data_IF_051964697298
#
_entry.id   IF_051964697298
#
_cell.length_a   1.000
_cell.length_b   1.000
_cell.length_c   1.000
_cell.angle_alpha   90.00
_cell.angle_beta   90.00
_cell.angle_gamma   90.00
#
_symmetry.space_group_name_H-M   'P 1'
#
loop_
_entity.id
_entity.type
_entity.pdbx_description
1 polymer ?
#
# COMPACT_ATOMS: atom_id res chain seq x y z
N UNK A 1 -9.62 -0.46 -39.73
CA UNK A 1 -8.72 -0.90 -38.40
C UNK A 1 -9.26 -0.33 -37.29
N UNK A 2 -9.98 -1.18 -36.24
CA UNK A 2 -9.92 -1.43 -35.03
C UNK A 2 -8.91 -0.95 -34.37
N UNK A 3 -8.81 0.42 -33.67
CA UNK A 3 -8.24 0.59 -32.45
C UNK A 3 -7.84 -0.51 -31.05
N UNK A 4 -6.73 -0.79 -30.97
CA UNK A 4 -6.77 -1.45 -29.94
C UNK A 4 -6.63 -0.09 -28.64
N UNK A 5 -8.02 0.09 -28.16
CA UNK A 5 -7.99 0.94 -27.19
C UNK A 5 -7.68 -0.12 -25.97
N UNK A 6 -6.48 0.00 -25.33
CA UNK A 6 -6.11 -0.83 -23.98
C UNK A 6 -6.85 -0.07 -22.99
N UNK A 7 -8.13 -0.14 -22.77
CA UNK A 7 -8.51 0.24 -21.38
C UNK A 7 -7.35 0.17 -20.39
N UNK A 8 -6.53 1.31 -19.92
CA UNK A 8 -6.15 1.08 -18.70
C UNK A 8 -7.03 0.63 -17.53
N UNK A 9 -7.45 -0.89 -17.30
CA UNK A 9 -8.11 -1.06 -16.50
C UNK A 9 -7.94 -0.71 -15.37
N UNK A 10 -8.06 0.33 -14.76
CA UNK A 10 -8.23 1.01 -13.40
C UNK A 10 -7.99 -0.16 -12.27
N UNK A 11 -6.68 -0.37 -12.02
CA UNK A 11 -6.53 -1.14 -10.59
C UNK A 11 -7.33 -0.50 -9.02
N UNK A 12 -8.12 -1.49 -8.46
CA UNK A 12 -9.69 -0.59 -7.49
C UNK A 12 -8.75 -1.01 -6.41
N UNK A 13 -8.82 0.54 -5.97
CA UNK A 13 -8.44 0.74 -4.23
C UNK A 13 -10.07 0.00 -3.30
N UNK A 14 -9.08 -1.23 -2.30
CA UNK A 14 -10.70 -1.81 -2.01
C UNK A 14 -10.88 -0.56 -0.86
N UNK A 15 -12.41 -0.58 -0.65
CA UNK A 15 -13.45 0.10 -0.01
C UNK A 15 -12.16 0.51 2.04
N UNK A 16 -12.40 1.86 2.54
CA UNK A 16 -12.17 2.23 3.93
C UNK A 16 -12.93 1.25 5.00
N UNK A 17 -14.31 1.15 4.73
CA UNK A 17 -14.98 0.33 5.24
C UNK A 17 -15.01 -1.21 6.05
N UNK A 18 -14.16 -1.49 4.65
CA UNK A 18 -14.06 -2.77 4.53
C UNK A 18 -12.88 -3.53 4.95
N UNK A 19 -11.75 -2.58 5.22
CA UNK A 19 -10.23 -2.78 5.47
C UNK A 19 -9.90 -2.29 7.13
N UNK A 20 -10.34 -0.88 7.23
CA UNK A 20 -10.39 -0.23 8.20
C UNK A 20 -8.38 0.78 7.97
N UNK A 21 -8.70 1.46 9.25
CA UNK A 21 -7.48 2.53 8.69
C UNK A 21 -6.61 1.96 10.10
N UNK A 22 -5.17 2.17 9.75
CA UNK A 22 -4.18 2.02 10.73
C UNK A 22 -3.36 3.23 11.15
N UNK A 23 -3.50 3.14 12.24
CA UNK A 23 -2.82 4.25 13.52
C UNK A 23 -1.65 4.01 13.94
N UNK A 24 -1.28 2.34 13.92
CA UNK A 24 -0.26 1.39 14.71
C UNK A 24 -0.74 1.24 15.89
N UNK A 25 -2.07 1.31 16.45
CA UNK A 25 -2.62 0.42 17.47
C UNK A 25 -2.74 -1.09 17.67
N UNK A 26 -2.45 -1.69 15.90
CA UNK A 26 -2.20 -3.24 15.98
C UNK A 26 -1.18 -3.65 15.22
N UNK A 27 -0.76 -4.93 15.05
CA UNK A 27 0.28 -5.54 13.96
C UNK A 27 -0.04 -4.92 12.75
N UNK A 28 1.15 -4.19 12.32
CA UNK A 28 1.41 -4.17 10.86
C UNK A 28 1.62 -5.66 9.92
N UNK A 29 2.13 -6.57 10.27
CA UNK A 29 1.83 -7.80 9.61
C UNK A 29 0.33 -8.09 10.10
N UNK A 30 -0.49 -8.24 10.65
CA UNK A 30 -1.77 -8.21 10.44
C UNK A 30 -2.93 -7.36 9.68
N UNK A 31 -2.49 -6.24 9.93
CA UNK A 31 -3.12 -5.19 8.99
C UNK A 31 -2.73 -5.45 7.69
N UNK A 32 -1.41 -5.53 7.30
CA UNK A 32 -0.86 -6.03 5.64
C UNK A 32 -1.23 -6.77 5.34
N UNK A 33 -1.53 -8.06 5.95
CA UNK A 33 -2.18 -9.13 5.42
C UNK A 33 -3.56 -8.82 5.41
N UNK A 34 -4.59 -8.12 5.89
CA UNK A 34 -5.74 -7.85 5.25
C UNK A 34 -6.21 -6.82 4.04
N UNK A 35 -5.07 -6.10 4.15
CA UNK A 35 -4.62 -4.85 3.01
C UNK A 35 -4.76 -5.88 2.00
N UNK A 36 -3.47 -6.40 2.03
CA UNK A 36 -3.12 -7.57 0.77
C UNK A 36 -4.63 -8.27 0.07
N UNK A 37 -5.08 -8.65 1.06
CA UNK A 37 -6.67 -9.75 0.77
C UNK A 37 -7.50 -8.65 0.03
N UNK A 38 -7.82 -7.75 0.96
CA UNK A 38 -9.12 -6.55 0.43
C UNK A 38 -8.79 -6.25 -1.16
N UNK A 39 -7.31 -5.87 -1.35
CA UNK A 39 -6.88 -5.63 -2.58
C UNK A 39 -6.51 -6.70 -3.90
N UNK A 40 -6.35 -8.15 -3.42
CA UNK A 40 -6.80 -9.37 -4.48
C UNK A 40 -8.33 -9.25 -4.61
N UNK A 41 -8.96 -9.08 -3.36
CA UNK A 41 -10.30 -9.23 -3.66
C UNK A 41 -10.98 -8.49 -4.72
N UNK A 42 -10.74 -6.98 -4.78
CA UNK A 42 -10.93 -5.64 -5.82
C UNK A 42 -10.49 -5.92 -7.17
N UNK A 43 -9.78 -6.76 -7.14
CA UNK A 43 -8.92 -6.44 -8.46
C UNK A 43 -8.94 -8.26 -9.42
N UNK A 44 -9.84 -8.93 -8.83
CA UNK A 44 -10.25 -10.23 -9.34
C UNK A 44 -10.20 -9.64 -11.07
N UNK A 45 -9.77 -10.58 -11.99
CA UNK A 45 -8.96 -11.93 -11.86
C UNK A 45 -7.53 -11.52 -11.88
N UNK A 46 -7.05 -10.30 -11.34
CA UNK A 46 -5.46 -10.01 -11.44
C UNK A 46 -4.97 -10.09 -10.35
N UNK A 47 -4.18 -11.63 -9.72
CA UNK A 47 -3.82 -11.95 -7.96
C UNK A 47 -2.35 -11.06 -7.93
N UNK A 48 -1.77 -10.40 -8.62
CA UNK A 48 -0.63 -9.97 -8.00
C UNK A 48 -0.98 -8.41 -8.43
N UNK A 49 -1.34 -7.64 -7.28
CA UNK A 49 -1.71 -6.02 -7.96
C UNK A 49 -0.17 -5.82 -7.79
N UNK A 50 -0.35 -4.63 -8.80
CA UNK A 50 0.76 -3.33 -8.90
C UNK A 50 1.96 -2.94 -7.53
N UNK A 51 2.78 -2.76 -7.21
CA UNK A 51 2.96 -2.47 -6.08
C UNK A 51 3.18 -1.17 -5.84
N UNK A 52 2.72 -0.29 -6.58
CA UNK A 52 2.36 1.37 -6.81
C UNK A 52 1.38 1.30 -6.08
N UNK A 53 0.26 0.46 -6.51
CA UNK A 53 -1.26 0.15 -5.66
C UNK A 53 -1.43 -0.14 -4.32
N UNK A 54 -0.22 -1.27 -3.76
CA UNK A 54 -0.09 -1.56 -2.82
C UNK A 54 0.48 -0.61 -1.97
N UNK A 55 1.07 0.22 -2.22
CA UNK A 55 2.11 1.33 -1.30
C UNK A 55 0.84 2.42 -1.68
N UNK A 56 -0.31 2.63 -2.42
CA UNK A 56 -1.25 3.79 -2.43
C UNK A 56 -1.88 3.18 -1.06
N UNK A 57 -2.43 2.28 -1.42
CA UNK A 57 -3.09 1.52 -0.30
C UNK A 57 -2.71 2.11 0.83
N UNK A 58 -1.33 1.64 1.18
CA UNK A 58 -0.85 1.65 2.42
C UNK A 58 -0.81 3.28 2.89
N UNK A 59 -0.48 4.02 2.26
CA UNK A 59 -0.50 5.34 2.81
C UNK A 59 -1.66 6.14 2.98
N UNK A 60 -2.91 5.70 1.97
CA UNK A 60 -3.98 6.37 2.27
C UNK A 60 -5.01 5.53 3.21
N UNK A 61 -4.72 4.47 3.83
CA UNK A 61 -5.43 3.64 4.96
C UNK A 61 -4.32 3.68 6.36
N UNK A 62 -3.18 4.65 6.17
CA UNK A 62 -2.33 5.14 7.17
C UNK A 62 -2.86 5.69 7.71
N UNK A 63 -3.38 6.13 8.97
CA UNK A 63 -3.48 7.64 9.86
C UNK A 63 -2.63 7.55 11.11
N UNK A 64 -2.42 8.56 11.86
CA UNK A 64 -2.22 9.32 13.20
C UNK A 64 -0.83 8.96 13.10
N UNK A 65 -0.57 8.14 14.39
CA UNK A 65 1.11 7.73 14.42
C UNK A 65 1.60 7.09 13.38
N UNK A 66 0.94 6.45 12.55
CA UNK A 66 1.78 4.97 11.54
C UNK A 66 1.66 6.19 10.10
N UNK A 67 0.57 7.14 10.21
CA UNK A 67 0.58 8.33 8.80
C UNK A 67 1.99 9.11 8.96
N UNK A 68 2.07 9.84 10.18
CA UNK A 68 3.43 10.54 10.45
C UNK A 68 4.48 9.66 10.81
N UNK A 69 4.85 8.30 10.81
CA UNK A 69 5.48 7.44 10.36
C UNK A 69 6.06 7.32 8.77
N UNK A 70 5.08 7.08 8.18
CA UNK A 70 5.21 7.24 6.84
C UNK A 70 6.15 8.75 6.00
N UNK A 71 5.99 9.50 6.46
CA UNK A 71 5.97 10.85 6.46
C UNK A 71 7.50 11.58 6.52
N UNK A 72 7.96 10.91 7.69
CA UNK A 72 9.20 11.18 8.75
C UNK A 72 10.41 10.29 8.00
N UNK A 73 11.15 9.17 7.52
CA UNK A 73 11.98 9.14 7.13
C UNK A 73 12.45 9.26 5.80
N UNK A 74 13.72 9.91 6.12
CA UNK A 74 14.29 10.42 4.65
C UNK A 74 14.54 9.16 3.02
N UNK A 75 14.22 7.97 4.04
CA UNK A 75 14.53 7.19 3.07
C UNK A 75 13.14 6.29 2.32
N UNK A 76 12.07 6.60 3.26
CA UNK A 76 10.70 6.75 2.83
C UNK A 76 10.44 7.37 1.46
N UNK A 77 10.34 9.00 2.10
CA UNK A 77 9.79 9.70 1.37
C UNK A 77 9.98 9.39 -0.11
N UNK A 78 11.48 9.39 -0.64
CA UNK A 78 11.70 9.49 -2.64
C UNK A 78 10.50 8.18 -2.91
N UNK A 79 10.31 7.25 -2.16
CA UNK A 79 9.33 5.90 -2.75
C UNK A 79 7.96 6.26 -2.35
N UNK A 80 7.44 7.46 -1.28
CA UNK A 80 6.36 7.50 -1.33
C UNK A 80 5.83 8.83 -2.32
N UNK A 81 6.73 9.69 -2.98
CA UNK A 81 6.70 11.01 -3.68
C UNK A 81 5.91 10.37 -4.97
N UNK A 82 6.33 9.24 -5.21
CA UNK A 82 6.03 8.83 -6.40
C UNK A 82 4.73 7.97 -6.59
N UNK A 83 4.20 7.90 -5.43
CA UNK A 83 2.89 7.03 -5.58
C UNK A 83 2.01 7.78 -5.69
N UNK A 84 2.18 9.27 -4.86
CA UNK A 84 1.26 10.41 -5.25
C UNK A 84 0.89 11.05 -6.46
N UNK A 85 1.29 10.71 -7.24
CA UNK A 85 1.70 11.34 -8.66
C UNK A 85 1.26 10.51 -9.65
N UNK A 86 0.18 10.34 -10.17
CA UNK A 86 -0.75 9.50 -11.01
C UNK A 86 -0.24 9.49 -12.41
N UNK A 87 0.59 10.82 -12.72
CA UNK A 87 1.11 11.04 -13.76
C UNK A 87 2.31 10.59 -14.28
N UNK A 88 2.78 10.35 -13.03
CA UNK A 88 4.51 9.28 -12.81
C UNK A 88 4.26 8.14 -13.25
N UNK A 89 4.91 7.72 -14.73
CA UNK A 89 5.29 6.48 -15.00
C UNK A 89 6.36 5.92 -13.94
N UNK A 90 7.09 6.59 -13.45
CA UNK A 90 8.09 5.56 -12.48
C UNK A 90 7.36 4.46 -11.83
N UNK A 91 8.40 3.64 -12.24
CA UNK A 91 7.70 1.87 -11.79
C UNK A 91 8.32 1.79 -10.28
N UNK A 92 7.15 1.51 -9.27
CA UNK A 92 7.89 1.19 -7.97
C UNK A 92 7.84 -0.25 -8.02
N UNK A 93 8.95 -0.54 -7.70
CA UNK A 93 9.60 -2.11 -7.32
C UNK A 93 9.25 -2.66 -6.45
N UNK A 94 9.18 -3.87 -6.54
CA UNK A 94 8.98 -5.23 -5.42
C UNK A 94 9.86 -4.92 -4.08
N UNK A 95 11.02 -4.45 -4.42
CA UNK A 95 12.07 -4.24 -3.39
C UNK A 95 11.84 -3.20 -2.36
N UNK A 96 11.07 -2.04 -3.11
CA UNK A 96 10.05 -0.71 -1.87
C UNK A 96 9.46 -0.77 -1.65
N UNK A 97 8.37 -1.83 -2.34
CA UNK A 97 7.18 -2.48 -1.43
C UNK A 97 7.90 -3.00 -0.11
N UNK A 98 8.74 -3.98 -0.38
CA UNK A 98 9.35 -4.57 0.78
C UNK A 98 9.94 -3.83 2.11
N UNK A 99 10.36 -2.39 1.35
CA UNK A 99 11.30 -1.57 2.33
C UNK A 99 10.19 -1.23 3.07
N UNK A 100 9.29 -0.43 2.82
CA UNK A 100 8.23 -0.08 3.48
C UNK A 100 7.10 -0.51 3.86
N UNK A 101 7.22 -1.55 3.74
CA UNK A 101 6.65 -3.11 4.57
C UNK A 101 7.09 -3.70 5.52
N UNK A 102 8.58 -3.44 5.22
CA UNK A 102 8.95 -4.31 6.67
C UNK A 102 9.55 -2.84 7.79
N UNK A 103 9.80 -1.75 7.08
CA UNK A 103 9.59 -0.33 7.99
C UNK A 103 8.47 -0.36 9.20
N UNK A 104 7.46 -0.48 8.22
CA UNK A 104 6.00 -0.56 9.46
C UNK A 104 6.27 -1.70 10.30
N UNK A 105 6.46 -3.02 9.53
CA UNK A 105 6.69 -4.17 10.54
C UNK A 105 7.26 -3.99 12.07
N UNK A 106 8.49 -3.22 11.59
CA UNK A 106 9.69 -2.90 12.77
C UNK A 106 9.38 -1.76 13.40
N UNK A 107 8.27 -1.07 13.07
CA UNK A 107 7.57 0.15 13.88
C UNK A 107 6.72 -0.10 14.67
N UNK A 108 5.96 -0.88 14.08
CA UNK A 108 4.54 -1.85 14.38
C UNK A 108 4.52 -3.29 14.70
N UNK A 109 5.71 -3.69 15.48
CA UNK A 109 5.53 -5.28 15.75
C UNK A 109 4.42 -5.92 16.14
N UNK A 110 3.77 -5.38 16.89
CA UNK A 110 2.90 -5.90 17.81
C UNK A 110 3.02 -7.11 18.57
N UNK A 111 3.98 -7.09 19.41
CA UNK A 111 4.46 -8.67 20.21
C UNK A 111 3.05 -8.79 20.94
N UNK A 112 2.58 -9.15 20.84
CA UNK A 112 1.72 -10.17 21.74
C UNK A 112 2.51 -10.31 22.98
N UNK A 113 2.12 -9.35 24.31
CA UNK A 113 3.13 -9.34 25.59
C UNK A 113 3.32 -11.16 25.79
N UNK A 114 4.40 -11.35 25.96
CA UNK A 114 4.77 -12.72 26.81
C UNK A 114 6.69 -12.00 27.69
#
# INVERSE_FOLDING_TARGET
MSGFETTRKGLRLPSAKELGTFDGSSAASRWLARLNWGIQAANVPTPNPDPKVVLRAIVVFAEGPAAAFLESPARLQPILEDVYDDENTQVVTLAELRTVTQALKDRFPHRDGH
#
